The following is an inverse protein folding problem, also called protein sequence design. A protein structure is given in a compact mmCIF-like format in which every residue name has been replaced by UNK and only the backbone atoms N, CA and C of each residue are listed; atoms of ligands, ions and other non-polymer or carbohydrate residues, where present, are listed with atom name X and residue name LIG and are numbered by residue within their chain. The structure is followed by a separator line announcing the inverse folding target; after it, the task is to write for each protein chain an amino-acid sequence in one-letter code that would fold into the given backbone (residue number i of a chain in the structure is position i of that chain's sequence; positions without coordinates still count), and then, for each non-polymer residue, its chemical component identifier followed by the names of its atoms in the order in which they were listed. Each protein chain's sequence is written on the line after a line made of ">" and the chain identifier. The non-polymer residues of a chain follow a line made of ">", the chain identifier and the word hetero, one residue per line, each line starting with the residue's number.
data_IF_903306621398
#
_entry.id   IF_903306621398
#
_cell.length_a   1.000
_cell.length_b   1.000
_cell.length_c   1.000
_cell.angle_alpha   90.00
_cell.angle_beta   90.00
_cell.angle_gamma   90.00
#
_symmetry.space_group_name_H-M   'P 1'
#
loop_
_entity.id
_entity.type
_entity.pdbx_description
1 polymer ?
#
# COMPACT_ATOMS: atom_id res chain seq x y z
N UNK A 1 -5.29 -9.57 -7.14
CA UNK A 1 -4.15 -10.04 -7.21
C UNK A 1 -3.99 -11.46 -6.47
N UNK A 2 -3.56 -12.59 -6.72
CA UNK A 2 -3.41 -13.76 -5.91
C UNK A 2 -2.27 -14.35 -5.54
N UNK A 3 -1.53 -14.20 -5.05
CA UNK A 3 -0.22 -14.75 -4.39
C UNK A 3 0.24 -15.14 -2.70
N UNK A 4 2.08 -14.78 -2.68
CA UNK A 4 2.49 -14.50 -1.60
C UNK A 4 2.25 -13.25 -0.91
N UNK A 5 2.51 -13.00 0.46
CA UNK A 5 3.06 -11.41 0.40
C UNK A 5 4.17 -10.72 -0.45
N UNK A 6 4.85 -11.37 -0.89
CA UNK A 6 6.29 -11.34 -1.41
C UNK A 6 5.58 -10.79 -2.82
N UNK A 7 4.83 -11.96 -3.83
CA UNK A 7 4.27 -12.03 -5.17
C UNK A 7 3.48 -10.66 -4.91
N UNK A 8 2.50 -10.49 -4.05
CA UNK A 8 2.04 -9.23 -4.08
C UNK A 8 2.43 -7.70 -3.98
N UNK A 9 3.93 -7.90 -3.25
CA UNK A 9 4.52 -6.86 -3.11
C UNK A 9 5.22 -6.35 -4.70
N UNK A 10 5.69 -7.30 -5.09
CA UNK A 10 6.46 -7.47 -6.41
C UNK A 10 5.85 -6.59 -7.89
N UNK A 11 4.44 -6.80 -7.77
CA UNK A 11 3.30 -6.66 -8.63
C UNK A 11 3.14 -5.33 -8.27
N UNK A 12 2.79 -4.98 -6.93
CA UNK A 12 2.67 -3.66 -7.00
C UNK A 12 3.67 -2.41 -6.87
N UNK A 13 4.87 -2.97 -7.27
CA UNK A 13 6.53 -2.18 -7.49
C UNK A 13 6.52 -2.10 -9.17
N UNK A 14 5.87 -3.11 -9.38
CA UNK A 14 6.20 -3.51 -11.03
C UNK A 14 4.76 -2.62 -11.54
N UNK A 15 3.68 -2.24 -10.52
CA UNK A 15 2.63 -1.42 -11.40
C UNK A 15 2.91 0.05 -11.01
N UNK A 16 3.58 0.51 -10.04
CA UNK A 16 4.31 1.67 -9.32
C UNK A 16 5.10 2.27 -10.55
N UNK A 17 6.35 1.38 -10.28
CA UNK A 17 7.38 1.12 -11.67
C UNK A 17 6.99 1.79 -12.94
N UNK A 18 5.82 1.21 -13.27
CA UNK A 18 5.37 1.14 -14.77
C UNK A 18 4.69 2.27 -15.38
N UNK A 19 3.48 2.41 -14.56
CA UNK A 19 2.01 3.11 -14.84
C UNK A 19 2.29 4.46 -14.03
N UNK A 20 3.32 4.56 -12.58
CA UNK A 20 3.22 5.55 -12.27
C UNK A 20 2.21 6.03 -11.55
N UNK A 21 1.75 6.72 -10.32
CA UNK A 21 1.26 7.10 -9.45
C UNK A 21 2.04 7.50 -8.24
N UNK A 22 0.51 8.34 -6.70
CA UNK A 22 0.96 8.28 -5.56
C UNK A 22 0.63 7.16 -4.59
N UNK A 23 -0.05 6.41 -4.93
CA UNK A 23 -0.86 5.26 -4.25
C UNK A 23 -2.15 4.07 -5.09
N UNK A 24 -2.32 3.83 -4.58
CA UNK A 24 -3.29 2.21 -4.89
C UNK A 24 -4.62 2.04 -4.43
N UNK A 25 -5.55 2.19 -5.14
CA UNK A 25 -7.15 2.12 -4.50
C UNK A 25 -7.42 0.44 -4.09
N UNK A 26 -7.68 -0.36 -2.89
CA UNK A 26 -7.88 -1.86 -2.71
C UNK A 26 -9.43 -1.63 -2.65
N UNK A 27 -9.81 -2.56 -3.29
CA UNK A 27 -10.95 -3.17 -3.42
C UNK A 27 -11.09 -4.85 -2.83
N UNK A 28 -11.55 -4.71 -1.71
CA UNK A 28 -11.75 -6.14 -1.03
C UNK A 28 -12.91 -7.21 -1.90
N UNK A 29 -12.43 -8.22 -2.12
CA UNK A 29 -13.24 -9.53 -2.59
C UNK A 29 -14.15 -10.45 -1.61
N UNK A 30 -14.24 -9.64 -0.57
CA UNK A 30 -14.98 -10.14 0.88
C UNK A 30 -14.83 -9.22 2.01
N UNK A 31 -16.00 -9.01 2.90
CA UNK A 31 -15.98 -8.41 3.97
C UNK A 31 -16.54 -9.12 5.14
N UNK A 32 -15.96 -9.21 6.30
CA UNK A 32 -14.98 -8.99 6.69
C UNK A 32 -13.77 -9.82 6.94
N UNK A 33 -12.26 -9.35 6.54
CA UNK A 33 -10.96 -9.75 6.84
C UNK A 33 -10.19 -9.38 5.62
N UNK A 34 -10.74 -9.35 4.66
CA UNK A 34 -9.58 -9.05 3.01
C UNK A 34 -8.82 -7.87 3.37
N UNK A 35 -8.77 -7.41 4.68
CA UNK A 35 -8.57 -5.88 4.76
C UNK A 35 -7.08 -5.64 5.53
N UNK A 36 -7.75 -6.82 6.35
CA UNK A 36 -7.14 -7.14 7.50
C UNK A 36 -5.81 -8.28 7.49
N UNK A 37 -6.12 -9.10 6.34
CA UNK A 37 -4.88 -9.96 5.61
C UNK A 37 -4.03 -9.10 5.10
N UNK A 38 -4.27 -7.79 4.38
CA UNK A 38 -3.37 -7.07 3.43
C UNK A 38 -2.47 -6.53 4.26
N UNK A 39 -3.22 -6.03 5.38
CA UNK A 39 -2.46 -4.72 6.45
C UNK A 39 -1.50 -5.83 7.31
N UNK A 40 -1.54 -7.42 7.48
CA UNK A 40 -0.78 -8.17 8.35
C UNK A 40 -0.05 -8.85 7.56
N UNK A 41 0.15 -8.97 6.11
CA UNK A 41 1.00 -9.45 5.28
C UNK A 41 1.63 -8.45 4.50
N UNK A 42 0.54 -8.08 3.66
CA UNK A 42 1.41 -6.94 2.53
C UNK A 42 2.37 -5.35 3.12
N UNK A 43 1.18 -5.03 4.36
CA UNK A 43 2.40 -3.29 4.55
C UNK A 43 3.55 -3.98 5.44
N UNK A 44 3.66 -4.91 6.03
CA UNK A 44 4.87 -4.67 6.83
C UNK A 44 6.26 -5.31 5.45
N UNK A 45 5.90 -6.10 4.64
CA UNK A 45 6.61 -6.25 3.46
C UNK A 45 7.08 -4.89 2.39
N UNK A 46 5.98 -4.17 2.13
CA UNK A 46 6.27 -3.01 1.63
C UNK A 46 6.95 -2.19 2.38
N UNK A 47 6.60 -1.85 3.86
CA UNK A 47 7.78 -1.19 4.68
C UNK A 47 9.05 -1.51 5.07
N UNK A 48 9.49 -2.56 4.62
CA UNK A 48 10.78 -3.32 4.36
C UNK A 48 11.33 -2.57 3.38
N UNK A 49 11.00 -2.70 1.95
CA UNK A 49 11.50 -2.24 0.99
C UNK A 49 11.13 -0.70 0.84
N UNK A 50 10.68 0.04 1.76
CA UNK A 50 10.64 1.06 1.61
C UNK A 50 9.52 2.21 0.72
N UNK A 51 8.58 1.19 0.66
CA UNK A 51 7.50 2.11 -0.60
C UNK A 51 6.69 1.96 0.12
N UNK A 52 6.42 2.18 1.61
CA UNK A 52 5.01 2.30 2.53
C UNK A 52 5.57 3.32 3.57
N UNK A 53 4.82 4.06 4.13
CA UNK A 53 5.28 4.61 5.13
C UNK A 53 5.00 3.85 6.42
N UNK A 54 5.83 4.43 7.35
CA UNK A 54 5.95 3.72 8.92
C UNK A 54 4.89 4.52 10.08
N UNK A 55 4.91 5.65 9.80
CA UNK A 55 4.23 6.61 10.42
C UNK A 55 3.65 7.73 9.58
N UNK A 56 2.81 8.55 10.17
CA UNK A 56 1.37 9.39 9.80
C UNK A 56 2.36 10.62 10.02
N UNK A 57 2.82 11.66 8.37
CA UNK A 57 2.71 12.90 8.37
C UNK A 57 1.96 13.92 8.91
N UNK A 58 1.95 14.98 9.75
CA UNK A 58 1.48 15.77 10.39
C UNK A 58 -0.17 15.45 10.77
N UNK A 59 -1.34 16.15 11.40
CA UNK A 59 -2.58 15.96 11.59
C UNK A 59 -3.85 15.75 10.56
N UNK A 60 -3.63 16.26 8.84
CA UNK A 60 -4.55 16.35 8.66
C UNK A 60 -4.23 15.28 7.22
N UNK A 61 -5.22 15.30 6.29
CA UNK A 61 -5.35 14.16 5.42
C UNK A 61 -4.45 14.60 4.17
N UNK A 62 -4.68 16.10 3.85
CA UNK A 62 -3.54 16.62 3.21
C UNK A 62 -2.15 16.62 3.54
N UNK A 63 -1.67 17.13 4.54
CA UNK A 63 -0.73 16.23 5.27
C UNK A 63 0.17 15.22 4.84
N UNK A 64 -0.74 14.19 4.92
CA UNK A 64 -0.52 12.52 4.91
C UNK A 64 -0.39 12.48 3.24
N UNK A 65 -1.01 13.50 2.35
CA UNK A 65 -0.74 12.79 0.86
C UNK A 65 0.33 14.17 0.34
N UNK A 66 1.13 14.64 1.05
CA UNK A 66 2.21 15.67 0.51
C UNK A 66 1.45 16.46 -0.49
N UNK A 67 0.07 16.63 -0.21
CA UNK A 67 -0.94 17.37 -1.41
C UNK A 67 -0.45 19.19 -0.65
N UNK A 68 0.64 19.59 0.00
CA UNK A 68 0.84 21.02 0.06
C UNK A 68 1.78 21.27 -0.72
N UNK A 69 1.12 22.04 -2.16
CA UNK A 69 2.18 23.08 -3.19
C UNK A 69 1.92 24.68 -2.83
#
# INVERSE_FOLDING_TARGET
>A
MVGTPADVADQLEAYFDFVGGDGFMLSPIYCPGAIEEFVDLVVPELQRRGRFRREYAGKTQREHLDQDF
#
